data_IF_124228343598
#
_entry.id   IF_124228343598
#
_cell.length_a   1.000
_cell.length_b   1.000
_cell.length_c   1.000
_cell.angle_alpha   90.00
_cell.angle_beta   90.00
_cell.angle_gamma   90.00
#
_symmetry.space_group_name_H-M   'P 1'
#
loop_
_entity.id
_entity.type
_entity.pdbx_description
1 polymer ?
#
# COMPACT_ATOMS: atom_id res chain seq x y z
N UNK A 1 -3.96 -19.37 6.92
CA UNK A 1 -3.36 -21.03 5.84
C UNK A 1 -2.73 -20.34 4.50
N UNK A 2 -2.19 -20.74 3.92
CA UNK A 2 -1.78 -20.23 2.49
C UNK A 2 -2.27 -21.31 1.45
N UNK A 3 -3.73 -21.22 1.10
CA UNK A 3 -4.68 -22.20 -0.08
C UNK A 3 -5.12 -21.42 -1.17
N UNK A 4 -4.49 -20.14 -1.05
CA UNK A 4 -5.23 -19.49 -2.20
C UNK A 4 -6.39 -18.94 -1.83
N UNK A 5 -6.91 -18.87 -1.24
CA UNK A 5 -8.46 -18.96 -0.83
C UNK A 5 -8.29 -17.95 0.67
N UNK A 6 -9.50 -16.80 0.62
CA UNK A 6 -9.40 -16.34 1.83
C UNK A 6 -10.68 -16.43 2.59
N UNK A 7 -10.75 -17.10 3.68
CA UNK A 7 -11.63 -17.54 4.38
C UNK A 7 -12.50 -16.10 5.04
N UNK A 8 -13.81 -16.37 5.38
CA UNK A 8 -14.33 -14.69 6.19
C UNK A 8 -13.90 -14.59 7.34
N UNK A 9 -13.22 -15.30 7.86
CA UNK A 9 -12.43 -14.88 9.63
C UNK A 9 -11.16 -14.68 8.87
N UNK A 10 -10.69 -14.65 8.12
CA UNK A 10 -9.59 -14.06 7.41
C UNK A 10 -9.39 -13.10 6.81
N UNK A 11 -10.59 -12.38 6.01
CA UNK A 11 -11.11 -11.60 5.74
C UNK A 11 -10.72 -10.37 6.38
N UNK A 12 -12.12 -10.59 7.16
CA UNK A 12 -12.18 -9.82 8.67
C UNK A 12 -11.22 -9.27 9.06
N UNK A 13 -10.21 -10.45 9.24
CA UNK A 13 -8.77 -9.92 9.99
C UNK A 13 -7.97 -8.99 9.47
N UNK A 14 -8.05 -9.29 8.01
CA UNK A 14 -7.16 -8.37 6.88
C UNK A 14 -7.77 -6.96 7.07
N UNK A 15 -9.51 -7.25 7.16
CA UNK A 15 -10.04 -5.43 6.75
C UNK A 15 -9.64 -4.82 8.17
N UNK A 16 -9.71 -5.30 8.98
CA UNK A 16 -9.13 -4.71 10.66
C UNK A 16 -8.63 -3.49 10.80
N UNK A 17 -6.98 -4.05 9.67
CA UNK A 17 -5.80 -3.31 9.80
C UNK A 17 -6.36 -1.80 8.92
N UNK A 18 -7.34 -1.77 8.36
CA UNK A 18 -7.74 -0.77 7.13
C UNK A 18 -8.77 0.34 7.78
N UNK A 19 -9.36 -0.25 8.76
CA UNK A 19 -10.41 0.58 10.10
C UNK A 19 -9.37 2.05 10.27
N UNK A 20 -10.80 3.25 10.34
CA UNK A 20 -10.18 4.35 10.74
C UNK A 20 -9.63 4.38 11.94
N UNK A 21 -10.30 3.80 12.77
CA UNK A 21 -9.85 3.57 14.58
C UNK A 21 -8.40 2.84 14.80
N UNK A 22 -7.62 2.32 13.71
CA UNK A 22 -6.57 1.39 14.02
C UNK A 22 -6.11 2.07 14.09
N UNK A 23 -4.61 2.25 15.05
CA UNK A 23 -3.85 2.73 15.56
C UNK A 23 -2.69 3.09 14.34
N UNK A 24 -1.97 4.37 14.13
CA UNK A 24 -1.17 4.87 13.37
C UNK A 24 0.09 4.07 12.98
N UNK A 25 0.57 3.15 14.40
CA UNK A 25 1.52 2.35 14.37
C UNK A 25 1.36 1.09 13.66
N UNK A 26 0.27 0.70 13.49
CA UNK A 26 0.04 -1.03 13.00
C UNK A 26 0.10 -0.42 11.69
N UNK A 27 -0.52 0.73 11.20
CA UNK A 27 -0.92 0.80 9.87
C UNK A 27 0.23 1.22 9.01
N UNK A 28 1.63 1.14 9.31
CA UNK A 28 2.62 1.71 9.69
C UNK A 28 3.50 0.25 9.41
N UNK A 29 3.02 -0.39 10.50
CA UNK A 29 4.03 -1.68 10.34
C UNK A 29 3.73 -2.63 9.80
N UNK A 30 2.00 -2.32 9.21
CA UNK A 30 1.41 -3.58 7.68
C UNK A 30 1.88 -2.88 6.77
N UNK A 31 1.74 -1.53 6.56
CA UNK A 31 2.30 -0.71 5.12
C UNK A 31 3.63 -1.56 4.79
N UNK A 32 4.97 -1.43 5.62
CA UNK A 32 6.18 -2.01 5.65
C UNK A 32 6.34 -3.12 4.60
N UNK A 33 5.42 -3.98 5.77
CA UNK A 33 5.31 -5.85 5.39
C UNK A 33 4.51 -5.85 3.82
N UNK A 34 4.00 -4.46 3.67
CA UNK A 34 2.79 -4.91 2.54
C UNK A 34 3.82 -4.39 1.24
N UNK A 35 4.49 -3.66 1.48
CA UNK A 35 5.49 -3.21 0.44
C UNK A 35 7.01 -3.70 0.26
N UNK A 36 7.42 -4.42 1.50
CA UNK A 36 8.55 -5.68 1.16
C UNK A 36 8.47 -6.73 0.67
N UNK A 37 7.81 -6.47 -0.54
CA UNK A 37 7.40 -7.80 -1.87
C UNK A 37 8.60 -8.60 -1.79
N UNK A 38 9.43 -8.47 -1.68
CA UNK A 38 10.77 -9.80 -1.57
C UNK A 38 10.58 -10.27 -0.42
N UNK A 39 9.93 -9.79 0.94
CA UNK A 39 10.33 -9.90 2.10
C UNK A 39 11.87 -10.27 2.37
N UNK A 40 12.56 -9.30 2.29
CA UNK A 40 14.04 -9.12 2.45
C UNK A 40 14.41 -8.79 3.57
N UNK A 41 13.07 -7.81 4.63
CA UNK A 41 13.19 -7.28 5.79
C UNK A 41 13.65 -5.64 5.48
N UNK A 42 13.78 -5.30 4.19
CA UNK A 42 13.72 -3.73 3.95
C UNK A 42 13.14 -3.48 2.79
N UNK A 43 12.73 -2.29 2.49
CA UNK A 43 11.93 -1.82 1.36
C UNK A 43 13.46 -1.40 0.42
N UNK A 44 13.61 -1.87 -0.63
CA UNK A 44 14.46 -1.77 -1.44
C UNK A 44 13.81 -0.89 -2.64
N UNK A 45 15.04 -0.01 -3.29
CA UNK A 45 14.48 1.23 -4.04
C UNK A 45 13.40 0.46 -5.68
N UNK A 46 13.58 -0.43 -6.17
CA UNK A 46 12.79 -0.99 -6.87
C UNK A 46 11.37 -0.94 -6.35
N UNK A 47 11.25 -1.74 -5.15
CA UNK A 47 9.42 -1.70 -4.26
C UNK A 47 9.56 -0.59 -4.12
N UNK A 48 10.36 0.31 -4.03
CA UNK A 48 9.73 1.91 -3.74
C UNK A 48 9.05 2.31 -4.85
N UNK A 49 10.08 2.34 -5.98
CA UNK A 49 9.24 2.69 -7.52
C UNK A 49 7.74 1.90 -7.88
N UNK A 50 7.80 0.74 -7.67
CA UNK A 50 6.70 -0.17 -7.66
C UNK A 50 5.42 0.37 -7.03
N UNK A 51 5.69 0.77 -5.63
CA UNK A 51 4.72 1.57 -4.65
C UNK A 51 4.10 2.49 -5.21
N UNK A 52 5.24 3.44 -5.63
CA UNK A 52 5.13 4.93 -6.17
C UNK A 52 3.86 4.87 -7.44
N UNK A 53 4.44 4.09 -8.28
CA UNK A 53 3.14 4.03 -9.76
C UNK A 53 2.29 3.40 -9.35
N UNK A 54 1.80 2.11 -8.63
CA UNK A 54 0.79 2.00 -8.21
C UNK A 54 -0.30 3.48 -7.34
N UNK A 55 0.54 4.45 -6.33
CA UNK A 55 0.05 5.30 -6.16
C UNK A 55 -0.75 6.44 -7.14
N UNK A 56 -0.03 6.58 -8.44
CA UNK A 56 -0.20 6.96 -9.06
C UNK A 56 -1.02 6.79 -9.95
N UNK A 57 -1.21 5.27 -10.07
CA UNK A 57 -2.48 4.90 -11.34
C UNK A 57 -3.77 5.32 -10.47
N UNK A 58 -3.78 4.76 -8.56
CA UNK A 58 -4.89 5.15 -7.97
C UNK A 58 -5.31 6.49 -8.06
N UNK A 59 -4.48 7.73 -8.47
CA UNK A 59 -4.92 8.89 -8.34
C UNK A 59 -4.81 9.15 -9.58
N UNK A 60 -5.17 8.25 -10.63
CA UNK A 60 -5.37 8.83 -12.17
C UNK A 60 -3.92 9.89 -12.12
N UNK A 61 -3.22 9.53 -11.97
CA UNK A 61 -1.89 10.88 -12.65
C UNK A 61 -0.63 10.15 -13.43
N UNK A 62 -0.29 10.92 -14.49
CA UNK A 62 0.42 10.40 -15.17
C UNK A 62 1.90 11.47 -15.44
N UNK A 63 3.03 10.78 -14.77
CA UNK A 63 4.17 11.34 -15.21
C UNK A 63 5.16 10.69 -16.09
N UNK A 64 6.06 11.73 -16.44
CA UNK A 64 7.55 10.62 -17.21
C UNK A 64 8.17 9.96 -16.63
N UNK A 65 9.18 8.91 -16.96
CA UNK A 65 9.72 7.95 -16.23
C UNK A 65 10.72 8.53 -15.71
N UNK A 66 11.28 10.04 -15.93
CA UNK A 66 12.25 10.66 -15.93
C UNK A 66 12.06 11.35 -14.80
N UNK A 67 10.73 11.40 -14.46
CA UNK A 67 10.33 12.62 -13.44
C UNK A 67 9.74 11.56 -12.30
N UNK A 68 9.24 10.39 -12.62
CA UNK A 68 8.92 9.34 -11.54
C UNK A 68 10.50 9.01 -10.76
N UNK A 69 11.64 8.18 -11.97
CA UNK A 69 12.64 8.40 -11.15
C UNK A 69 13.61 9.14 -10.08
N UNK A 70 13.48 10.21 -10.70
CA UNK A 70 13.65 11.64 -10.00
C UNK A 70 13.19 11.95 -8.43
N UNK A 71 12.14 11.50 -8.79
CA UNK A 71 10.87 11.51 -7.06
C UNK A 71 11.41 10.25 -6.24
N UNK A 72 11.24 8.93 -7.24
CA UNK A 72 11.64 8.19 -6.21
C UNK A 72 13.48 8.25 -5.90
N UNK A 73 14.57 8.79 -6.37
CA UNK A 73 15.63 8.69 -5.91
C UNK A 73 15.53 9.85 -4.58
N UNK A 74 14.72 10.97 -4.67
CA UNK A 74 14.97 12.23 -3.81
C UNK A 74 13.85 11.57 -2.60
N UNK A 75 13.11 10.38 -2.64
CA UNK A 75 12.16 10.36 -1.46
C UNK A 75 13.12 9.11 -1.06
N UNK A 76 13.47 8.40 -1.87
CA UNK A 76 15.06 7.31 -1.53
C UNK A 76 16.07 7.87 -0.61
N UNK A 77 17.28 8.80 -1.10
CA UNK A 77 17.63 9.41 -0.22
C UNK A 77 16.83 10.16 1.17
N UNK A 78 16.03 10.84 1.14
CA UNK A 78 15.09 11.17 2.40
C UNK A 78 15.19 9.90 3.71
N UNK A 79 14.42 8.52 2.88
CA UNK A 79 14.54 7.81 4.29
C UNK A 79 15.44 7.22 4.38
N UNK A 80 16.61 6.94 3.53
CA UNK A 80 17.55 6.03 3.71
C UNK A 80 18.58 6.86 4.69
N UNK A 81 18.65 7.36 5.48
CA UNK A 81 19.12 7.93 6.86
C UNK A 81 20.46 7.37 7.11
N UNK A 82 20.73 6.25 6.66
CA UNK A 82 22.18 5.19 7.63
C UNK A 82 22.77 5.55 6.06
N UNK A 83 22.38 5.54 4.90
CA UNK A 83 22.68 5.45 3.27
C UNK A 83 23.41 3.95 3.32
N UNK A 84 23.17 2.94 3.69
CA UNK A 84 22.98 1.69 3.55
C UNK A 84 22.26 1.03 2.17
N UNK A 85 21.27 1.68 1.57
CA UNK A 85 21.05 1.82 0.37
C UNK A 85 19.71 0.85 0.56
N UNK A 86 19.09 0.70 1.64
CA UNK A 86 18.01 -0.05 1.90
C UNK A 86 17.39 0.42 3.42
N UNK A 87 15.56 0.93 2.72
CA UNK A 87 14.98 1.31 4.35
C UNK A 87 14.35 -0.04 5.47
N UNK A 88 14.86 0.57 6.34
CA UNK A 88 14.63 -0.31 7.43
C UNK A 88 13.67 0.46 8.25
N UNK A 89 12.79 -0.39 9.35
CA UNK A 89 11.68 -0.18 9.67
C UNK A 89 11.64 0.65 10.59
N UNK A 90 12.62 1.41 10.83
CA UNK A 90 12.43 2.30 11.86
C UNK A 90 12.89 3.78 11.27
N UNK A 91 13.77 3.56 10.24
CA UNK A 91 13.26 4.65 8.64
C UNK A 91 12.16 4.77 7.90
N UNK A 92 11.67 3.49 8.18
CA UNK A 92 10.03 3.44 7.43
C UNK A 92 9.07 4.55 8.49
N UNK A 93 9.30 3.91 9.79
CA UNK A 93 8.22 4.38 10.87
C UNK A 93 8.53 6.07 11.06
N UNK A 94 9.81 6.63 10.86
CA UNK A 94 10.06 8.15 10.47
C UNK A 94 9.06 8.53 9.57
N UNK A 95 9.69 7.93 8.68
CA UNK A 95 9.43 8.69 6.96
C UNK A 95 7.95 8.43 7.00
N UNK A 96 7.29 7.20 7.49
CA UNK A 96 5.99 7.55 6.81
C UNK A 96 4.47 8.29 8.26
N UNK A 97 5.77 8.45 9.40
CA UNK A 97 5.25 9.55 10.63
C UNK A 97 5.05 10.78 9.37
N UNK A 98 6.18 11.47 9.10
CA UNK A 98 6.29 12.92 8.60
C UNK A 98 5.68 12.98 7.52
N UNK A 99 5.23 11.88 6.36
CA UNK A 99 4.65 11.56 5.53
C UNK A 99 2.77 11.04 5.44
N UNK A 100 2.13 11.43 5.61
CA UNK A 100 0.68 11.06 6.28
C UNK A 100 0.30 10.43 5.07
N UNK A 101 0.45 10.97 4.28
CA UNK A 101 -0.03 10.25 2.40
C UNK A 101 0.40 9.39 1.92
N UNK A 102 1.44 8.58 2.35
CA UNK A 102 1.69 7.27 1.97
C UNK A 102 0.70 6.20 2.46
N UNK A 103 0.49 6.90 3.69
CA UNK A 103 -0.80 6.06 4.19
C UNK A 103 -2.33 5.65 3.95
N UNK A 104 -2.51 6.57 3.08
CA UNK A 104 -3.98 6.84 2.39
C UNK A 104 -4.42 5.89 2.38
N UNK A 105 -3.86 4.96 1.32
CA UNK A 105 -4.32 3.62 0.74
C UNK A 105 -4.50 2.45 2.00
N UNK A 106 -3.79 2.65 3.68
CA UNK A 106 -4.25 1.79 4.36
C UNK A 106 -5.51 2.24 4.99
N UNK A 107 -6.14 2.99 4.70
CA UNK A 107 -7.41 3.21 5.67
C UNK A 107 -8.64 3.56 4.72
N UNK A 108 -10.05 2.88 4.85
CA UNK A 108 -11.35 2.45 4.19
C UNK A 108 -12.07 3.58 4.89
N UNK A 109 -12.10 4.64 4.44
CA UNK A 109 -13.37 5.33 5.15
C UNK A 109 -15.06 5.03 5.61
N UNK A 110 -15.06 4.04 4.83
CA UNK A 110 -16.61 3.18 4.81
C UNK A 110 -16.49 2.12 6.00
N UNK A 111 -15.39 1.77 6.43
CA UNK A 111 -15.35 0.84 7.48
C UNK A 111 -16.22 0.90 8.74
N UNK A 112 -16.19 2.75 9.10
CA UNK A 112 -17.20 3.10 9.95
C UNK A 112 -18.44 2.96 10.07
N UNK A 113 -18.65 3.10 8.42
CA UNK A 113 -20.23 3.09 8.43
C UNK A 113 -20.95 1.11 8.11
N UNK A 114 -20.12 0.89 7.91
CA UNK A 114 -19.94 -0.65 7.50
C UNK A 114 -21.58 -1.58 8.17
N UNK A 115 -21.82 -1.13 9.40
CA UNK A 115 -23.38 -1.43 10.29
C UNK A 115 -24.38 -0.83 9.60
N UNK A 116 -24.18 0.34 8.89
CA UNK A 116 -25.47 1.23 8.71
C UNK A 116 -25.39 1.29 6.77
N UNK A 117 -24.58 0.77 6.33
CA UNK A 117 -24.41 1.58 4.58
C UNK A 117 -23.44 -0.02 4.26
N UNK A 118 -24.04 -0.50 3.86
CA UNK A 118 -22.94 -1.86 2.47
C UNK A 118 -22.86 -0.76 1.24
N UNK A 119 -21.81 -0.79 0.99
CA UNK A 119 -21.16 -0.01 -0.41
C UNK A 119 -21.14 -1.26 -1.34
N UNK A 120 -22.40 -1.01 -2.52
CA UNK A 120 -22.62 -1.78 -3.92
C UNK A 120 -21.91 -2.32 -4.17
N UNK A 121 -20.94 -3.53 -4.58
CA UNK A 121 -20.08 -4.38 -5.29
C UNK A 121 -20.90 -5.02 -6.68
N UNK A 122 -20.16 -4.21 -7.57
CA UNK A 122 -20.50 -4.28 -9.17
C UNK A 122 -19.30 -5.17 -9.30
N UNK A 123 -19.60 -6.72 -9.24
CA UNK A 123 -18.90 -7.82 -9.27
C UNK A 123 -18.69 -7.41 -10.98
N UNK A 124 -17.81 -6.58 -11.64
CA UNK A 124 -17.52 -6.55 -13.07
C UNK A 124 -17.02 -8.07 -13.73
N UNK A 125 -17.89 -8.45 -14.12
CA UNK A 125 -16.83 -9.79 -14.69
C UNK A 125 -16.87 -9.56 -16.55
N UNK A 126 -15.90 -9.11 -16.91
CA UNK A 126 -15.32 -9.37 -17.97
C UNK A 126 -15.63 -10.43 -18.41
N UNK A 127 -16.51 -10.48 -19.61
CA UNK A 127 -16.58 -11.89 -20.02
C UNK A 127 -16.05 -11.32 -21.25
N UNK A 128 -14.94 -11.48 -21.55
CA UNK A 128 -14.40 -11.39 -23.10
C UNK A 128 -15.33 -12.36 -23.73
N UNK A 129 -16.37 -11.80 -24.37
CA UNK A 129 -16.98 -12.85 -25.38
C UNK A 129 -16.25 -12.51 -26.79
N UNK A 130 -15.06 -13.78 -26.78
CA UNK A 130 -14.99 -14.12 -28.15
C UNK A 130 -15.28 -14.57 -29.40
N UNK A 131 -15.79 -13.36 -29.41
CA UNK A 131 -16.44 -13.48 -31.08
C UNK A 131 -16.06 -14.45 -31.93
N UNK A 132 -16.67 -15.45 -32.57
CA UNK A 132 -16.56 -16.65 -33.63
C UNK A 132 -15.78 -15.86 -35.05
#
# INVERSE_FOLDING_TARGET
KRNGVIEFGEFVRSLNIFHPDTPKLEKINFAFRLYDLRNTGFIEREELKEMFLALLNESDISLSDDMVELIVHKTFEQADSNGDGKIDLEEWKEFASQNPALLKNMTLPYLKDITTTFPSFVMKLEIEDDDL
#
